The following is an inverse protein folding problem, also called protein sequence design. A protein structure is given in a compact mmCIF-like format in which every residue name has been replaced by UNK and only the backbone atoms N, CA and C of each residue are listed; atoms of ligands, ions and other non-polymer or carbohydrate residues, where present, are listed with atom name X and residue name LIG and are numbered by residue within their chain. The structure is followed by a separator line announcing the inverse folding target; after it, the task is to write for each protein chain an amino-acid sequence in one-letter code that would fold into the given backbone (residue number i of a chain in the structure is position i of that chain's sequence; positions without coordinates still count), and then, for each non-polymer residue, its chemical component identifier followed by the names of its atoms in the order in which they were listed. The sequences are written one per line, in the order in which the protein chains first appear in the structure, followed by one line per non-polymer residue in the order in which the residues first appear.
data_IF_265830200138
#
_entry.id   IF_265830200138
#
_cell.length_a   1.000
_cell.length_b   1.000
_cell.length_c   1.000
_cell.angle_alpha   90.00
_cell.angle_beta   90.00
_cell.angle_gamma   90.00
#
_symmetry.space_group_name_H-M   'P 1'
#
loop_
_entity.id
_entity.type
_entity.pdbx_description
1 polymer ?
#
# COMPACT_ATOMS: atom_id res chain seq x y z
N UNK A 1 36.05 27.82 6.73
CA UNK A 1 35.42 27.21 7.60
C UNK A 1 35.38 26.04 7.92
N UNK A 2 36.46 25.40 8.94
CA UNK A 2 36.45 24.10 9.50
C UNK A 2 35.43 23.71 10.64
N UNK A 3 34.46 23.21 10.13
CA UNK A 3 33.51 22.33 11.17
C UNK A 3 34.30 21.74 12.30
N UNK A 4 35.18 21.74 13.33
CA UNK A 4 35.89 20.52 13.66
C UNK A 4 35.24 20.16 14.87
N UNK A 5 35.18 18.93 14.91
CA UNK A 5 35.09 17.93 16.42
C UNK A 5 34.09 18.35 17.43
N UNK A 6 33.19 17.73 18.28
CA UNK A 6 33.02 16.24 18.42
C UNK A 6 31.65 15.68 18.94
N UNK A 7 30.80 14.63 17.88
CA UNK A 7 29.84 13.94 18.79
C UNK A 7 30.28 13.11 19.43
N UNK A 8 30.29 13.35 20.92
CA UNK A 8 30.27 12.02 22.06
C UNK A 8 28.94 11.05 21.87
N UNK A 9 28.77 10.27 21.05
CA UNK A 9 27.93 8.72 22.03
C UNK A 9 28.60 8.08 22.35
N UNK A 10 28.66 8.01 24.08
CA UNK A 10 29.61 7.02 24.61
C UNK A 10 28.36 5.84 24.76
N UNK A 11 28.33 5.14 23.83
CA UNK A 11 27.46 3.71 24.23
C UNK A 11 27.71 2.57 25.12
N UNK A 12 27.34 2.36 26.10
CA UNK A 12 28.13 1.12 26.96
C UNK A 12 26.97 -0.27 26.39
N UNK A 13 27.67 -1.21 25.91
CA UNK A 13 27.93 -2.80 25.40
C UNK A 13 28.22 -3.82 26.76
N UNK A 14 26.99 -3.93 27.64
CA UNK A 14 27.48 -5.13 28.33
C UNK A 14 27.77 -6.47 27.32
N UNK A 15 29.02 -7.27 28.25
CA UNK A 15 29.50 -8.35 27.03
C UNK A 15 28.45 -9.34 27.32
N UNK A 16 27.77 -9.30 25.97
CA UNK A 16 26.55 -10.57 25.86
C UNK A 16 25.30 -9.80 25.22
N UNK A 17 25.40 -8.64 24.98
CA UNK A 17 24.44 -7.79 24.54
C UNK A 17 24.80 -7.25 22.61
N UNK A 18 24.57 -7.87 21.95
CA UNK A 18 24.21 -7.65 20.46
C UNK A 18 23.40 -6.10 20.19
N UNK A 19 24.22 -5.49 19.68
CA UNK A 19 23.60 -4.09 19.24
C UNK A 19 23.42 -4.46 17.72
N UNK A 20 21.32 -5.18 17.90
CA UNK A 20 20.92 -4.77 16.11
C UNK A 20 20.81 -3.70 16.39
N UNK A 21 20.95 -2.67 14.90
CA UNK A 21 21.14 -1.65 14.32
C UNK A 21 19.33 -1.24 14.16
N UNK A 22 18.29 -0.51 14.97
CA UNK A 22 17.65 -0.37 14.89
C UNK A 22 17.21 0.53 14.07
N UNK A 23 16.64 -0.27 12.73
CA UNK A 23 15.48 0.45 11.43
C UNK A 23 16.44 1.82 10.63
N UNK A 24 17.27 1.57 9.78
CA UNK A 24 17.40 2.03 8.89
C UNK A 24 18.17 2.03 7.70
N UNK A 25 17.29 1.61 6.43
CA UNK A 25 18.17 0.73 5.78
C UNK A 25 19.28 0.00 5.38
N UNK A 26 18.89 -0.97 5.83
CA UNK A 26 19.97 -1.95 6.13
C UNK A 26 20.34 -2.81 4.31
N UNK A 27 20.27 -1.78 3.39
CA UNK A 27 20.61 -2.31 1.95
C UNK A 27 22.14 -2.06 1.77
N UNK A 28 23.08 -1.32 2.34
CA UNK A 28 24.38 -0.86 1.80
C UNK A 28 25.16 -0.86 2.49
N UNK A 29 24.79 -2.15 3.43
CA UNK A 29 26.09 -2.97 4.56
C UNK A 29 25.87 -3.97 4.27
N UNK A 30 25.25 -4.46 2.89
CA UNK A 30 25.32 -5.96 2.61
C UNK A 30 26.73 -6.71 1.89
N UNK A 31 27.51 -5.36 1.32
CA UNK A 31 28.59 -5.92 0.16
C UNK A 31 29.45 -5.92 0.90
N UNK A 32 29.57 -6.03 2.10
CA UNK A 32 30.92 -6.70 2.92
C UNK A 32 31.30 -7.97 3.74
N UNK A 33 29.44 -8.72 3.53
CA UNK A 33 29.64 -10.24 4.10
C UNK A 33 29.12 -10.64 2.85
N UNK A 34 30.17 -12.04 3.15
CA UNK A 34 30.17 -12.94 2.43
C UNK A 34 28.89 -14.20 3.15
N UNK A 35 27.75 -13.54 3.02
CA UNK A 35 26.15 -14.22 3.87
C UNK A 35 25.85 -15.37 2.41
N UNK A 36 26.28 -16.70 2.31
CA UNK A 36 25.85 -17.38 1.28
C UNK A 36 24.34 -17.47 1.28
N UNK A 37 23.81 -17.05 0.03
CA UNK A 37 22.89 -17.13 -0.58
C UNK A 37 21.49 -17.28 0.42
N UNK A 38 21.42 -16.27 1.16
CA UNK A 38 19.68 -16.55 1.90
C UNK A 38 18.93 -16.26 0.79
N UNK A 39 18.30 -17.24 -0.12
CA UNK A 39 17.05 -17.35 -0.89
C UNK A 39 15.66 -16.65 0.22
N UNK A 40 15.70 -15.55 -0.35
CA UNK A 40 14.51 -14.74 0.09
C UNK A 40 13.19 -15.31 -0.22
N UNK A 41 12.60 -16.26 0.42
CA UNK A 41 11.44 -16.61 -0.48
C UNK A 41 10.40 -16.03 -0.55
N UNK A 42 10.19 -15.49 -1.90
CA UNK A 42 9.00 -14.64 -2.02
C UNK A 42 7.72 -15.57 -1.71
N UNK A 43 7.25 -15.46 -0.11
CA UNK A 43 6.32 -15.98 0.50
C UNK A 43 4.96 -15.22 -0.52
N UNK A 44 4.31 -16.32 -0.60
CA UNK A 44 2.71 -15.44 -2.23
C UNK A 44 2.29 -14.33 -1.03
N UNK A 45 2.01 -13.30 -1.58
CA UNK A 45 0.97 -12.35 -1.02
C UNK A 45 -0.35 -13.15 -0.80
N UNK A 46 -0.85 -13.47 0.51
CA UNK A 46 -2.53 -13.62 0.65
C UNK A 46 -3.05 -12.81 0.42
N UNK A 47 -4.13 -13.20 -0.72
CA UNK A 47 -4.91 -12.20 -1.09
C UNK A 47 -6.16 -12.50 -0.23
N UNK A 48 -6.54 -11.33 0.32
CA UNK A 48 -7.82 -11.49 1.47
C UNK A 48 -9.15 -11.10 0.75
N UNK A 49 -10.08 -12.53 1.08
CA UNK A 49 -11.78 -12.35 0.61
C UNK A 49 -11.70 -10.74 0.96
N UNK A 50 -12.91 -10.26 -0.19
CA UNK A 50 -13.65 -8.92 -0.13
C UNK A 50 -14.28 -8.71 0.54
N UNK A 51 -14.53 -8.00 1.56
CA UNK A 51 -15.82 -7.64 2.42
C UNK A 51 -17.25 -8.06 1.59
N UNK A 52 -18.04 -7.68 2.52
CA UNK A 52 -19.50 -7.12 1.83
C UNK A 52 -19.63 -6.30 1.44
N UNK A 53 -19.34 -5.18 1.90
CA UNK A 53 -19.30 -3.68 1.10
C UNK A 53 -18.25 -3.77 -0.21
N UNK A 54 -17.25 -4.36 -0.32
CA UNK A 54 -16.08 -4.56 -1.41
C UNK A 54 -17.30 -5.10 -2.44
N UNK A 55 -17.31 -5.90 -2.51
CA UNK A 55 -18.68 -6.62 -2.97
C UNK A 55 -19.60 -6.06 -3.89
N UNK A 56 -20.19 -5.56 -2.89
CA UNK A 56 -22.39 -4.77 -3.28
C UNK A 56 -20.99 -3.69 -4.09
N UNK A 57 -19.70 -2.63 -3.34
CA UNK A 57 -20.04 -1.44 -4.25
C UNK A 57 -19.31 -1.85 -5.43
N UNK A 58 -18.45 -3.39 -5.84
CA UNK A 58 -18.10 -3.49 -7.10
C UNK A 58 -19.18 -3.91 -8.20
N UNK A 59 -20.21 -4.69 -7.67
CA UNK A 59 -21.77 -4.44 -8.25
C UNK A 59 -21.66 -3.61 -9.13
N UNK A 60 -22.32 -2.29 -7.91
CA UNK A 60 -22.81 -1.07 -8.76
C UNK A 60 -21.78 -0.37 -9.43
N UNK A 61 -20.61 -0.61 -8.82
CA UNK A 61 -19.54 0.68 -10.09
C UNK A 61 -19.67 0.26 -11.56
N UNK A 62 -19.76 -1.31 -11.65
CA UNK A 62 -19.82 -2.00 -12.42
C UNK A 62 -20.96 -1.75 -13.13
N UNK A 63 -22.26 -1.32 -12.76
CA UNK A 63 -23.45 -1.26 -13.17
C UNK A 63 -23.40 0.10 -13.68
N UNK A 64 -22.43 1.09 -13.18
CA UNK A 64 -22.60 2.04 -13.57
C UNK A 64 -22.01 2.60 -14.55
N UNK A 65 -20.53 1.76 -15.07
CA UNK A 65 -19.64 1.93 -15.95
C UNK A 65 -20.60 1.45 -16.96
N UNK A 66 -20.90 0.90 -17.31
CA UNK A 66 -21.93 -0.16 -18.28
C UNK A 66 -23.28 1.24 -18.87
N UNK A 67 -23.61 2.08 -17.98
CA UNK A 67 -24.58 3.06 -18.15
C UNK A 67 -24.18 4.06 -19.30
N UNK A 68 -24.62 4.42 -20.19
CA UNK A 68 -24.08 5.78 -20.95
C UNK A 68 -24.20 6.99 -20.67
N UNK A 69 -24.93 7.13 -19.11
CA UNK A 69 -24.82 8.79 -18.40
C UNK A 69 -23.50 9.16 -18.10
N UNK A 70 -22.19 7.97 -17.79
CA UNK A 70 -21.03 7.89 -17.21
C UNK A 70 -19.77 7.73 -17.95
N UNK A 71 -19.75 7.42 -19.43
CA UNK A 71 -19.18 6.61 -20.28
C UNK A 71 -19.57 6.94 -21.12
N UNK A 72 -18.59 7.56 -22.29
CA UNK A 72 -19.20 7.66 -23.48
C UNK A 72 -18.95 6.47 -24.11
N UNK A 73 -19.63 6.70 -25.76
CA UNK A 73 -19.50 4.94 -26.61
C UNK A 73 -17.85 4.32 -26.87
N UNK A 74 -17.57 5.22 -26.50
CA UNK A 74 -15.92 5.21 -27.54
C UNK A 74 -14.99 4.50 -25.89
N UNK A 75 -15.92 4.48 -24.24
CA UNK A 75 -15.14 3.64 -23.62
C UNK A 75 -14.80 4.68 -22.48
N UNK A 76 -14.41 6.51 -22.94
CA UNK A 76 -13.94 7.16 -22.13
C UNK A 76 -14.96 7.74 -21.30
N UNK A 77 -14.48 8.10 -20.25
CA UNK A 77 -15.42 8.62 -18.91
C UNK A 77 -16.01 10.44 -19.77
N UNK A 78 -17.38 10.63 -19.64
CA UNK A 78 -17.95 11.83 -19.68
C UNK A 78 -16.80 12.56 -18.86
N UNK A 79 -16.83 14.09 -18.82
CA UNK A 79 -17.12 15.15 -17.67
C UNK A 79 -17.68 14.74 -16.83
N UNK A 80 -16.72 14.58 -15.64
CA UNK A 80 -16.98 14.44 -14.12
C UNK A 80 -17.56 12.81 -13.77
N UNK A 81 -17.55 12.09 -15.65
CA UNK A 81 -18.24 10.63 -15.55
C UNK A 81 -17.94 10.03 -14.18
N UNK A 82 -16.23 9.70 -14.21
CA UNK A 82 -16.01 8.49 -12.91
C UNK A 82 -16.36 9.40 -12.16
N UNK A 83 -16.08 10.58 -11.35
CA UNK A 83 -17.01 10.87 -10.14
C UNK A 83 -17.95 11.30 -9.78
N UNK A 84 -19.01 10.81 -10.39
CA UNK A 84 -20.23 11.02 -10.66
C UNK A 84 -20.90 9.25 -10.72
N UNK A 85 -20.11 8.36 -11.53
CA UNK A 85 -20.48 6.90 -10.91
C UNK A 85 -19.92 6.37 -10.18
N UNK A 86 -18.29 6.89 -9.29
CA UNK A 86 -18.32 6.42 -7.93
C UNK A 86 -19.12 7.11 -6.86
N UNK A 87 -19.67 8.26 -6.98
CA UNK A 87 -20.87 8.97 -5.86
C UNK A 87 -22.07 8.29 -6.05
N UNK A 88 -22.35 7.76 -7.34
CA UNK A 88 -23.60 7.16 -7.21
C UNK A 88 -23.11 5.49 -6.91
N UNK A 89 -22.51 5.18 -6.88
CA UNK A 89 -22.06 3.47 -6.56
C UNK A 89 -21.88 3.47 -5.07
N UNK A 90 -21.45 4.38 -4.15
CA UNK A 90 -21.11 4.55 -2.93
C UNK A 90 -22.40 4.81 -2.37
N UNK A 91 -24.21 5.77 -2.96
CA UNK A 91 -24.99 5.98 -2.60
C UNK A 91 -25.78 4.36 -2.70
N UNK A 92 -25.92 3.81 -3.37
CA UNK A 92 -26.25 2.63 -3.71
C UNK A 92 -26.21 1.39 -2.97
N UNK A 93 -24.54 1.28 -2.75
CA UNK A 93 -24.07 0.56 -1.24
C UNK A 93 -24.83 1.03 0.02
N UNK A 94 -24.81 1.93 0.08
CA UNK A 94 -25.05 2.70 1.44
C UNK A 94 -26.28 2.09 1.77
N UNK A 95 -27.44 2.46 0.64
CA UNK A 95 -28.78 2.04 0.93
C UNK A 95 -28.98 0.72 0.78
N UNK A 96 -28.13 0.21 0.18
CA UNK A 96 -28.11 -1.45 0.16
C UNK A 96 -27.84 -2.36 1.62
N UNK A 97 -26.79 -1.77 1.92
CA UNK A 97 -26.02 -1.42 3.05
C UNK A 97 -27.31 -1.82 4.76
N UNK A 98 -28.35 -0.62 4.77
CA UNK A 98 -29.16 0.07 5.37
C UNK A 98 -30.43 -1.00 5.27
N UNK A 99 -30.95 -1.37 4.46
CA UNK A 99 -32.23 -2.62 4.16
C UNK A 99 -31.89 -4.04 4.92
#
# INVERSE_FOLDING_TARGET
YLINGTPALTVYIKAGETLVPTGGNVADMTENMDIEAVSVADKPKTTRKPSKYNRIYAKHFKAAQNRPDFKKKNGQWKKNGFARAVRSAHKKTQLELKK
#
